data_IF_359644585980
#
_entry.id   IF_359644585980
#
_cell.length_a   1.000
_cell.length_b   1.000
_cell.length_c   1.000
_cell.angle_alpha   90.00
_cell.angle_beta   90.00
_cell.angle_gamma   90.00
#
_symmetry.space_group_name_H-M   'P 1'
#
loop_
_entity.id
_entity.type
_entity.pdbx_description
1 polymer ?
#
# COMPACT_ATOMS: atom_id res chain seq x y z
N UNK A 1 -2.23 -6.48 14.49
CA UNK A 1 -3.43 -7.12 13.43
C UNK A 1 -2.89 -7.45 11.73
N UNK A 2 -2.59 -8.60 11.44
CA UNK A 2 -2.06 -8.42 10.04
C UNK A 2 -2.83 -9.23 8.43
N UNK A 3 -3.79 -9.58 8.99
CA UNK A 3 -4.88 -9.94 8.17
C UNK A 3 -5.49 -11.19 8.38
N UNK A 4 -6.66 -11.50 8.31
CA UNK A 4 -7.38 -12.73 8.13
C UNK A 4 -8.09 -13.61 6.96
N UNK A 5 -8.18 -14.53 6.51
CA UNK A 5 -8.67 -15.58 6.17
C UNK A 5 -9.84 -16.22 6.23
N UNK A 6 -10.72 -16.52 5.11
CA UNK A 6 -11.77 -17.53 5.78
C UNK A 6 -11.45 -18.98 5.20
N UNK A 7 -11.93 -20.00 6.31
CA UNK A 7 -11.72 -21.01 6.41
C UNK A 7 -12.41 -21.69 5.22
N UNK A 8 -13.60 -21.08 4.76
CA UNK A 8 -14.88 -21.93 3.76
C UNK A 8 -14.13 -22.05 2.59
N UNK A 9 -13.70 -22.91 1.70
CA UNK A 9 -12.60 -23.22 0.26
C UNK A 9 -13.24 -22.18 -0.65
N UNK A 10 -14.92 -21.77 -0.55
CA UNK A 10 -15.00 -20.67 -1.97
C UNK A 10 -14.64 -19.31 -1.57
N UNK A 11 -14.09 -19.07 -0.24
CA UNK A 11 -14.19 -18.02 0.09
C UNK A 11 -12.83 -17.94 0.60
N UNK A 12 -11.83 -18.54 0.04
CA UNK A 12 -9.99 -18.91 0.33
C UNK A 12 -9.09 -17.62 -0.43
N UNK A 13 -9.67 -16.83 -1.37
CA UNK A 13 -9.30 -16.51 -2.60
C UNK A 13 -9.93 -14.83 -2.15
N UNK A 14 -10.82 -14.59 -1.33
CA UNK A 14 -11.27 -13.54 -0.74
C UNK A 14 -10.03 -12.31 -0.36
N UNK A 15 -9.66 -11.19 -1.12
CA UNK A 15 -8.99 -10.16 -0.02
C UNK A 15 -9.70 -9.73 0.84
N UNK A 16 -9.64 -9.58 2.27
CA UNK A 16 -10.36 -9.23 2.85
C UNK A 16 -9.49 -8.34 3.98
N UNK A 17 -10.14 -7.63 5.63
CA UNK A 17 -9.25 -7.08 6.29
C UNK A 17 -9.20 -5.58 5.41
N UNK A 18 -8.13 -4.81 5.33
CA UNK A 18 -7.94 -3.63 5.04
C UNK A 18 -7.28 -3.55 3.42
N UNK A 19 -7.37 -4.67 3.16
CA UNK A 19 -7.61 -4.93 1.17
C UNK A 19 -8.47 -5.08 0.73
N UNK A 20 -9.70 -5.05 1.42
CA UNK A 20 -11.15 -5.42 0.92
C UNK A 20 -10.86 -4.83 -0.49
N UNK A 21 -12.03 -5.73 -1.55
CA UNK A 21 -11.98 -5.18 -2.96
C UNK A 21 -12.85 -3.88 -3.41
N UNK A 22 -12.84 -3.12 -1.92
CA UNK A 22 -13.61 -1.39 -2.01
C UNK A 22 -12.35 -0.66 -1.15
N UNK A 23 -11.38 -1.48 -0.82
CA UNK A 23 -10.26 -0.89 -0.30
C UNK A 23 -9.44 0.19 -1.39
N UNK A 24 -8.89 1.46 -1.19
CA UNK A 24 -8.01 1.79 -2.20
C UNK A 24 -7.19 0.97 -2.89
N UNK A 25 -6.50 0.50 -2.37
CA UNK A 25 -5.31 -1.06 -2.92
C UNK A 25 -6.71 -1.70 -3.75
N UNK A 26 -7.82 -2.60 -3.61
CA UNK A 26 -8.81 -3.04 -3.82
C UNK A 26 -8.90 -2.69 -5.00
N UNK A 27 -9.72 -1.85 -5.13
CA UNK A 27 -9.96 -0.90 -6.50
C UNK A 27 -9.47 -0.70 -7.23
N UNK A 28 -7.63 -0.50 -7.01
CA UNK A 28 -6.62 -0.05 -7.93
C UNK A 28 -6.49 -1.49 -8.82
N UNK A 29 -6.63 -2.07 -7.84
CA UNK A 29 -6.00 -3.74 -8.81
C UNK A 29 -7.02 -4.25 -9.37
N UNK A 30 -8.16 -4.30 -9.06
CA UNK A 30 -9.30 -4.05 -9.54
C UNK A 30 -9.75 -3.55 -11.11
N UNK A 31 -9.65 -2.10 -11.13
CA UNK A 31 -9.84 -1.34 -12.45
C UNK A 31 -8.39 -1.17 -13.23
N UNK A 32 -7.32 -1.93 -12.86
CA UNK A 32 -6.15 -1.60 -13.40
C UNK A 32 -6.23 -1.29 -14.77
N UNK A 33 -6.55 -0.46 -16.45
CA UNK A 33 -6.31 -0.04 -17.11
C UNK A 33 -5.73 -1.42 -18.38
N UNK A 34 -4.75 -1.66 -18.21
CA UNK A 34 -4.00 -2.60 -19.08
C UNK A 34 -4.17 -4.12 -18.90
N UNK A 35 -5.06 -4.58 -20.04
CA UNK A 35 -4.43 -6.28 -20.59
C UNK A 35 -3.17 -7.12 -20.21
N UNK A 36 -2.24 -6.04 -20.52
CA UNK A 36 -0.43 -6.60 -19.81
C UNK A 36 -0.57 -6.81 -18.38
N UNK A 37 0.12 -8.21 -18.87
CA UNK A 37 0.59 -8.77 -17.29
C UNK A 37 1.52 -7.37 -16.65
N UNK A 38 0.55 -7.41 -14.88
CA UNK A 38 1.34 -6.17 -14.01
C UNK A 38 2.71 -7.03 -13.56
N UNK A 39 3.61 -5.46 -12.89
CA UNK A 39 4.56 -5.43 -11.95
C UNK A 39 3.72 -5.10 -10.46
N UNK A 40 3.62 -5.98 -10.02
CA UNK A 40 3.13 -5.24 -8.25
C UNK A 40 4.49 -5.30 -7.47
N UNK A 41 4.90 -4.64 -6.90
CA UNK A 41 5.35 -4.19 -5.51
C UNK A 41 4.75 -4.40 -4.19
N UNK A 42 5.42 -4.93 -2.99
CA UNK A 42 4.32 -4.76 -1.77
C UNK A 42 5.53 -4.68 -1.08
N UNK A 43 5.25 -3.72 -0.49
CA UNK A 43 6.26 -3.37 0.81
C UNK A 43 5.52 -3.80 2.31
N UNK A 44 5.57 -4.96 3.07
CA UNK A 44 4.89 -5.66 4.19
C UNK A 44 4.38 -6.82 3.54
N UNK A 45 4.64 -8.03 3.72
CA UNK A 45 3.75 -8.98 3.35
C UNK A 45 1.82 -9.39 4.25
N UNK A 46 2.23 -8.91 5.52
CA UNK A 46 1.20 -9.51 6.25
C UNK A 46 1.22 -10.69 6.14
N UNK A 47 -0.79 -11.34 5.91
CA UNK A 47 -0.50 -12.56 5.50
C UNK A 47 -0.74 -12.89 4.33
N UNK A 48 -0.43 -12.00 3.03
CA UNK A 48 -0.37 -12.65 1.91
C UNK A 48 -1.16 -11.94 1.00
N UNK A 49 -2.61 -10.99 1.86
CA UNK A 49 -3.72 -11.36 1.10
C UNK A 49 -3.70 -10.48 -0.05
N UNK A 50 -2.66 -9.65 -0.39
CA UNK A 50 -2.61 -8.67 -1.39
C UNK A 50 -2.59 -9.45 -2.71
N UNK A 51 -2.03 -10.77 -2.66
CA UNK A 51 -1.66 -12.09 -3.51
C UNK A 51 -2.83 -12.15 -3.96
N UNK A 52 -4.04 -12.10 -3.66
CA UNK A 52 -5.38 -12.63 -4.08
C UNK A 52 -5.64 -11.82 -5.44
N UNK A 53 -5.05 -10.70 -5.47
CA UNK A 53 -5.11 -9.92 -6.80
C UNK A 53 -4.68 -10.09 -8.08
N UNK A 54 -3.20 -10.98 -7.75
CA UNK A 54 -2.42 -11.41 -8.87
C UNK A 54 -3.64 -12.70 -10.05
N UNK A 55 -3.47 -12.19 -10.94
CA UNK A 55 -3.97 -12.63 -12.76
C UNK A 55 -2.62 -13.39 -12.95
N UNK A 56 -2.90 -14.45 -14.31
CA UNK A 56 -2.30 -15.07 -14.93
C UNK A 56 -0.88 -14.47 -15.73
N UNK A 57 0.38 -14.22 -15.36
CA UNK A 57 1.47 -13.76 -16.20
C UNK A 57 2.06 -12.41 -15.10
N UNK A 58 0.89 -11.98 -14.05
CA UNK A 58 1.80 -10.61 -13.45
C UNK A 58 2.96 -11.16 -12.57
N UNK A 59 3.50 -10.13 -12.15
CA UNK A 59 4.74 -10.74 -10.74
C UNK A 59 4.31 -9.56 -10.01
N UNK A 60 4.02 -10.69 -8.93
CA UNK A 60 3.96 -9.93 -7.23
C UNK A 60 5.28 -9.79 -6.85
N UNK A 61 6.05 -9.04 -6.54
CA UNK A 61 7.47 -8.80 -4.89
C UNK A 61 6.63 -7.72 -4.15
N UNK A 62 7.20 -9.07 -3.20
CA UNK A 62 6.85 -8.71 -1.65
C UNK A 62 8.39 -8.29 -0.40
N UNK A 63 8.07 -7.42 -0.33
CA UNK A 63 9.54 -6.93 0.27
C UNK A 63 9.08 -7.23 2.00
N UNK A 64 9.75 -7.97 2.79
CA UNK A 64 9.55 -8.29 3.64
C UNK A 64 10.94 -8.89 4.82
N UNK A 65 10.44 -7.67 6.27
CA UNK A 65 11.84 -7.72 7.04
C UNK A 65 11.46 -8.63 7.71
N UNK A 66 10.70 -9.27 8.17
CA UNK A 66 10.59 -10.35 9.01
C UNK A 66 10.08 -11.52 9.00
N UNK A 67 11.01 -12.38 8.65
CA UNK A 67 11.16 -14.08 8.31
C UNK A 67 10.22 -14.89 8.98
N UNK A 68 9.51 -14.90 10.14
CA UNK A 68 8.61 -15.37 10.82
C UNK A 68 7.07 -14.80 10.29
N UNK A 69 7.33 -13.92 9.70
CA UNK A 69 5.81 -13.13 8.85
C UNK A 69 5.82 -14.17 7.68
N UNK A 70 6.61 -14.43 6.55
CA UNK A 70 7.05 -15.34 5.70
C UNK A 70 6.33 -16.82 5.84
N UNK A 71 7.14 -17.16 7.17
CA UNK A 71 6.79 -18.24 7.57
C UNK A 71 5.23 -18.60 7.83
N UNK A 72 4.82 -17.34 8.48
CA UNK A 72 3.32 -17.78 8.91
C UNK A 72 2.62 -17.53 7.81
N UNK A 73 2.61 -16.85 6.43
CA UNK A 73 1.78 -16.54 5.93
C UNK A 73 1.93 -17.99 4.77
N UNK A 74 2.94 -18.64 4.58
CA UNK A 74 3.53 -19.85 4.41
C UNK A 74 2.60 -20.77 4.67
N UNK A 75 2.63 -20.86 5.88
CA UNK A 75 2.14 -22.37 6.82
C UNK A 75 0.72 -22.81 7.14
N UNK A 76 -0.09 -20.71 7.61
CA UNK A 76 -1.40 -21.18 8.08
C UNK A 76 -2.20 -20.42 6.82
N UNK A 77 -1.98 -19.50 5.71
CA UNK A 77 -2.79 -18.86 4.08
C UNK A 77 -2.50 -19.46 3.30
N UNK A 78 -2.94 -19.39 2.93
CA UNK A 78 -3.28 -20.13 1.22
C UNK A 78 -2.99 -18.63 0.07
N UNK A 79 -3.05 -17.69 0.60
CA UNK A 79 -2.93 -16.42 -0.49
C UNK A 79 -2.03 -16.43 -1.36
N UNK A 80 -0.68 -16.90 -1.00
CA UNK A 80 0.81 -17.15 -1.37
C UNK A 80 0.79 -17.61 -2.71
N UNK A 81 -0.17 -19.36 -2.13
CA UNK A 81 -0.08 -20.35 -2.73
C UNK A 81 -0.96 -20.64 -3.99
N UNK A 82 -2.10 -20.56 -3.58
CA UNK A 82 -3.37 -20.03 -4.56
C UNK A 82 -3.73 -19.15 -5.79
N UNK A 83 -2.55 -17.73 -5.30
CA UNK A 83 -2.33 -16.86 -6.12
C UNK A 83 -2.21 -17.34 -7.88
N UNK A 84 -2.52 -16.62 -9.02
CA UNK A 84 -1.98 -17.01 -10.42
C UNK A 84 -1.09 -16.13 -10.77
N UNK A 85 -0.69 -15.13 -9.74
CA UNK A 85 0.45 -14.32 -10.50
C UNK A 85 1.81 -15.42 -9.72
N UNK A 86 3.04 -14.58 -10.38
CA UNK A 86 4.25 -15.12 -10.21
C UNK A 86 4.75 -14.47 -8.90
N UNK A 87 4.92 -15.15 -7.67
CA UNK A 87 5.10 -14.46 -6.30
C UNK A 87 6.78 -14.56 -6.22
N UNK A 88 7.23 -13.31 -5.60
CA UNK A 88 8.65 -13.23 -5.78
C UNK A 88 8.39 -12.32 -4.43
N UNK A 89 9.52 -13.14 -2.87
CA UNK A 89 9.53 -12.45 -1.77
C UNK A 89 11.09 -12.37 -1.53
N UNK A 90 11.15 -10.97 -0.86
CA UNK A 90 12.67 -9.83 -1.22
C UNK A 90 12.56 -10.33 0.27
N UNK A 91 13.65 -11.11 1.13
CA UNK A 91 13.74 -10.44 2.81
C UNK A 91 14.85 -9.35 2.88
N UNK A 92 14.17 -8.82 3.74
CA UNK A 92 14.84 -7.40 4.26
C UNK A 92 13.86 -6.16 4.43
N UNK A 93 14.89 -5.52 4.42
CA UNK A 93 14.27 -3.78 4.65
C UNK A 93 13.53 -3.48 3.14
N UNK A 94 12.13 -3.25 2.55
CA UNK A 94 11.83 -2.57 2.03
C UNK A 94 12.86 -1.47 0.72
N UNK A 95 13.15 -0.57 1.67
CA UNK A 95 13.53 0.62 1.35
C UNK A 95 15.59 0.41 1.00
N UNK A 96 15.95 -0.03 1.91
CA UNK A 96 17.41 -0.46 1.65
C UNK A 96 17.44 -1.54 0.40
N UNK A 97 16.68 -2.49 0.52
CA UNK A 97 16.42 -3.62 -1.01
C UNK A 97 16.57 -2.72 -2.40
N UNK A 98 15.28 -2.17 -2.02
CA UNK A 98 15.11 -1.40 -3.57
C UNK A 98 16.04 -0.16 -3.97
N UNK A 99 16.87 0.25 -2.82
CA UNK A 99 18.40 1.12 -2.87
C UNK A 99 19.43 0.60 -3.92
N UNK A 100 19.09 -0.73 -3.89
CA UNK A 100 20.64 -1.66 -4.35
C UNK A 100 19.74 -2.22 -5.44
N UNK A 101 18.66 -2.54 -5.76
CA UNK A 101 18.31 -2.84 -7.03
C UNK A 101 18.18 -1.97 -8.10
N UNK A 102 18.39 -2.70 -9.55
CA UNK A 102 17.65 -2.19 -10.62
C UNK A 102 16.23 -1.87 -10.19
N UNK A 103 16.05 0.12 -11.26
CA UNK A 103 14.37 0.21 -11.31
C UNK A 103 13.78 -1.37 -11.58
N UNK A 104 12.12 -1.58 -10.92
CA UNK A 104 11.64 -2.56 -11.48
C UNK A 104 10.30 -2.15 -12.07
N UNK A 105 10.18 -1.02 -12.26
CA UNK A 105 9.15 -0.39 -13.10
C UNK A 105 7.69 -1.29 -12.74
N UNK A 106 7.13 -1.03 -11.68
CA UNK A 106 6.26 -1.37 -11.09
C UNK A 106 5.07 -0.19 -11.55
N UNK A 107 4.00 -1.18 -11.62
CA UNK A 107 2.48 -0.80 -11.94
C UNK A 107 2.07 -0.16 -11.02
N UNK A 108 2.11 -0.89 -9.70
CA UNK A 108 1.68 -0.59 -8.53
C UNK A 108 2.67 -0.69 -7.41
N UNK A 109 2.91 -0.03 -6.96
CA UNK A 109 4.16 0.15 -5.92
C UNK A 109 3.01 0.26 -4.57
N UNK A 110 2.88 -0.68 -3.40
CA UNK A 110 1.70 -0.72 -2.35
C UNK A 110 3.16 -0.69 -0.75
N UNK A 111 2.50 0.31 -0.27
CA UNK A 111 3.75 0.52 0.80
C UNK A 111 2.22 0.08 2.21
N UNK A 112 2.74 -0.59 2.46
CA UNK A 112 1.75 -1.68 3.64
C UNK A 112 2.20 -1.79 4.95
N UNK A 113 3.10 -0.82 5.53
CA UNK A 113 4.52 -1.13 6.89
C UNK A 113 3.58 -0.69 7.68
N UNK A 114 2.14 0.27 7.73
CA UNK A 114 2.82 1.29 8.90
C UNK A 114 0.78 0.93 9.53
N UNK A 115 0.43 -0.20 9.30
CA UNK A 115 -0.42 -1.34 10.62
C UNK A 115 0.22 -1.78 11.53
N UNK A 116 1.56 -1.82 12.30
CA UNK A 116 1.83 -2.24 13.06
C UNK A 116 1.65 -0.78 14.22
N UNK A 117 2.64 -1.62 15.68
CA UNK A 117 2.78 -1.09 16.63
C UNK A 117 4.12 0.03 16.47
N UNK A 118 4.89 -0.26 15.85
CA UNK A 118 5.84 1.33 14.93
C UNK A 118 5.73 1.29 13.78
N UNK A 119 5.66 2.44 13.98
CA UNK A 119 5.37 3.37 12.49
C UNK A 119 7.24 3.25 11.79
N UNK A 120 6.83 2.56 10.73
CA UNK A 120 8.67 2.88 10.10
C UNK A 120 9.16 4.13 9.72
N UNK A 121 8.96 5.25 10.31
CA UNK A 121 8.91 6.39 9.56
C UNK A 121 10.13 6.73 8.49
N UNK A 122 11.08 6.01 8.92
CA UNK A 122 11.88 5.98 7.21
C UNK A 122 11.53 5.47 6.15
N UNK A 123 10.54 5.04 5.99
CA UNK A 123 9.56 5.14 5.08
C UNK A 123 8.71 5.78 4.38
N UNK A 124 9.05 6.86 5.01
CA UNK A 124 7.97 8.39 4.50
C UNK A 124 8.93 9.40 4.69
N UNK A 125 10.13 9.54 4.58
CA UNK A 125 11.04 10.80 4.11
C UNK A 125 10.71 10.37 2.59
N UNK A 126 11.21 12.07 2.10
CA UNK A 126 11.67 12.32 0.76
C UNK A 126 12.76 11.73 -0.23
N UNK A 127 13.78 10.70 0.90
CA UNK A 127 14.64 10.00 0.56
C UNK A 127 14.01 8.87 -0.02
N UNK A 128 13.01 8.21 0.87
CA UNK A 128 12.11 7.07 1.06
C UNK A 128 11.16 7.16 -0.22
N UNK A 129 10.80 8.61 -0.29
CA UNK A 129 10.24 7.97 -2.20
C UNK A 129 10.81 8.25 -2.67
N UNK A 130 11.88 9.35 -2.96
CA UNK A 130 12.92 8.77 -4.45
C UNK A 130 13.34 7.30 -5.11
N UNK A 131 13.61 6.75 -3.72
CA UNK A 131 13.70 5.25 -3.64
C UNK A 131 12.34 4.85 -4.92
N UNK A 132 11.18 5.25 -3.99
CA UNK A 132 10.10 4.29 -4.33
C UNK A 132 9.53 4.61 -5.96
N UNK A 133 9.85 6.45 -6.06
CA UNK A 133 9.48 6.82 -7.28
C UNK A 133 10.05 6.18 -8.47
N UNK A 134 11.42 5.91 -7.97
CA UNK A 134 12.69 5.38 -9.01
C UNK A 134 12.56 4.24 -9.30
N UNK A 135 11.50 3.36 -8.90
CA UNK A 135 11.17 2.10 -9.21
C UNK A 135 9.52 1.63 -9.61
N UNK A 136 8.94 3.32 -10.16
CA UNK A 136 7.47 2.65 -10.76
C UNK A 136 7.93 3.32 -12.13
N UNK A 137 7.24 2.24 -13.02
CA UNK A 137 7.07 2.12 -14.08
C UNK A 137 6.28 3.93 -14.54
N UNK A 138 6.18 4.05 -16.00
CA UNK A 138 5.05 5.36 -16.28
C UNK A 138 3.91 5.21 -16.09
N UNK A 139 3.08 6.18 -15.42
CA UNK A 139 1.80 5.61 -15.31
C UNK A 139 1.53 4.92 -14.24
N UNK A 140 2.79 4.86 -13.38
CA UNK A 140 2.47 3.85 -11.85
C UNK A 140 2.16 4.32 -10.79
N UNK A 141 1.65 3.88 -10.14
CA UNK A 141 0.82 3.81 -8.75
C UNK A 141 1.46 4.06 -7.56
N UNK A 142 2.20 5.07 -7.10
CA UNK A 142 2.01 4.31 -5.14
C UNK A 142 0.92 4.47 -4.68
N UNK A 143 0.77 3.66 -3.75
CA UNK A 143 -0.24 3.12 -2.84
C UNK A 143 -0.17 2.67 -1.69
N UNK A 144 -0.21 4.35 -0.82
CA UNK A 144 0.13 4.22 0.95
C UNK A 144 -1.33 3.98 1.76
N UNK A 145 -0.99 2.68 2.79
CA UNK A 145 -1.79 2.38 3.56
C UNK A 145 -1.43 3.25 5.10
N UNK A 146 -2.70 4.01 5.18
CA UNK A 146 -2.34 5.14 6.40
C UNK A 146 -3.58 4.74 7.60
N UNK A 147 -3.64 3.31 7.70
CA UNK A 147 -4.58 3.15 8.64
C UNK A 147 -4.35 3.07 10.29
N UNK A 148 -3.65 4.22 11.10
CA UNK A 148 -2.79 3.53 12.42
C UNK A 148 -4.47 4.80 13.39
N UNK A 149 -4.52 4.48 14.26
CA UNK A 149 -5.36 4.90 15.13
C UNK A 149 -4.41 6.05 15.99
N UNK A 150 -2.94 6.42 15.89
CA UNK A 150 -2.14 7.50 16.74
C UNK A 150 -1.72 8.56 16.37
N UNK A 151 -1.61 7.89 14.94
CA UNK A 151 -1.02 9.16 13.79
C UNK A 151 -1.99 9.64 12.87
N UNK A 152 -1.74 10.71 12.23
CA UNK A 152 -1.77 11.22 10.89
C UNK A 152 -0.97 11.39 10.26
N UNK A 153 -1.00 10.39 9.45
CA UNK A 153 -0.11 9.97 8.74
C UNK A 153 -0.61 11.12 7.36
N UNK A 154 -2.14 10.80 6.82
CA UNK A 154 -2.34 11.94 5.82
C UNK A 154 -1.32 12.85 5.22
N UNK A 155 -1.31 14.31 6.67
CA UNK A 155 -0.50 15.10 6.36
C UNK A 155 0.96 14.71 5.92
N UNK A 156 1.44 13.81 6.05
CA UNK A 156 3.22 13.97 5.69
C UNK A 156 3.00 13.29 4.53
N UNK A 157 1.74 12.33 3.90
CA UNK A 157 1.85 12.06 2.45
C UNK A 157 1.78 13.07 1.73
N UNK A 158 0.52 14.07 1.85
CA UNK A 158 0.12 14.97 1.42
C UNK A 158 1.72 16.05 1.19
N UNK A 159 2.16 16.27 1.86
CA UNK A 159 3.34 17.09 2.08
C UNK A 159 4.23 16.23 0.98
N UNK A 160 4.50 14.80 0.79
CA UNK A 160 5.55 14.17 -0.03
C UNK A 160 4.92 14.48 -1.42
N UNK A 161 4.18 13.74 -1.32
CA UNK A 161 2.95 14.82 -2.77
C UNK A 161 2.94 15.82 -3.33
N UNK A 162 3.24 17.00 -2.68
CA UNK A 162 3.15 18.34 -3.21
C UNK A 162 4.95 18.54 -3.39
N UNK A 163 5.42 18.02 -2.75
CA UNK A 163 7.59 17.97 -2.76
C UNK A 163 7.58 17.65 -3.95
N UNK A 164 7.04 16.07 -4.38
CA UNK A 164 7.29 15.50 -5.72
C UNK A 164 6.06 15.88 -6.93
N UNK A 165 5.34 16.69 -6.99
CA UNK A 165 3.99 17.34 -7.79
C UNK A 165 3.40 16.10 -8.42
N UNK A 166 3.01 14.81 -7.34
CA UNK A 166 2.30 13.68 -7.22
C UNK A 166 0.75 14.29 -7.55
N UNK A 167 -0.34 13.38 -7.84
CA UNK A 167 -1.41 13.95 -7.97
C UNK A 167 -1.87 12.60 -6.60
N UNK A 168 -2.72 12.91 -6.09
CA UNK A 168 -3.22 11.60 -4.75
C UNK A 168 -4.78 12.01 -5.01
N UNK A 169 -5.38 10.71 -4.72
CA UNK A 169 -7.11 10.49 -3.83
C UNK A 169 -6.97 8.99 -3.02
N UNK A 170 -7.12 9.73 -1.74
CA UNK A 170 -7.38 9.62 -0.61
C UNK A 170 -8.93 8.63 -1.01
N UNK A 171 -8.71 7.46 0.04
CA UNK A 171 -10.12 6.10 -0.20
C UNK A 171 -9.96 5.79 0.78
N UNK A 172 -11.62 6.08 1.66
CA UNK A 172 -11.59 5.36 3.13
C UNK A 172 -12.35 3.96 2.25
N UNK A 173 -12.35 3.03 3.09
CA UNK A 173 -13.29 1.96 3.17
C UNK A 173 -13.95 1.72 4.76
N UNK A 174 -15.17 1.32 4.55
CA UNK A 174 -15.72 1.04 5.76
C UNK A 174 -15.92 -0.49 5.82
N UNK A 175 -16.13 -0.94 6.96
CA UNK A 175 -15.99 -2.21 7.73
C UNK A 175 -17.15 -2.83 7.49
N UNK A 176 -17.18 -4.11 7.07
CA UNK A 176 -18.07 -4.82 6.45
C UNK A 176 -17.96 -6.41 6.91
N UNK A 177 -18.57 -7.03 7.70
CA UNK A 177 -18.45 -8.33 8.36
C UNK A 177 -18.91 -9.60 7.38
N UNK A 178 -19.37 -9.34 6.29
CA UNK A 178 -19.86 -10.49 5.35
C UNK A 178 -18.67 -10.42 4.63
N UNK A 179 -18.13 -9.39 4.28
CA UNK A 179 -16.67 -9.46 3.54
C UNK A 179 -15.18 -9.72 4.23
N UNK A 180 -15.81 -9.52 5.71
CA UNK A 180 -14.19 -9.75 6.01
C UNK A 180 -13.90 -8.14 6.19
N UNK A 181 -13.91 -7.17 5.47
CA UNK A 181 -14.08 -5.99 5.35
C UNK A 181 -13.69 -5.53 7.02
N UNK A 182 -12.15 -4.48 6.78
CA UNK A 182 -11.78 -3.88 7.59
C UNK A 182 -11.93 -2.08 7.76
N UNK A 183 -12.32 -1.25 8.90
CA UNK A 183 -11.96 0.23 8.41
C UNK A 183 -10.31 0.33 7.49
N UNK A 184 -10.09 0.91 6.76
CA UNK A 184 -9.12 1.35 5.96
C UNK A 184 -9.09 2.24 5.18
N UNK A 185 -7.74 2.85 5.08
CA UNK A 185 -7.69 4.39 4.74
C UNK A 185 -6.38 4.13 3.30
N UNK A 186 -6.78 4.63 2.47
CA UNK A 186 -5.33 4.27 1.44
C UNK A 186 -5.45 5.83 0.74
N UNK A 187 -3.85 6.36 0.78
CA UNK A 187 -3.46 7.49 -0.49
C UNK A 187 -3.14 6.93 -1.39
N UNK A 188 -3.61 7.07 -2.91
CA UNK A 188 -3.09 6.83 -3.76
C UNK A 188 -2.53 7.97 -4.58
N UNK A 189 -0.89 7.64 -5.35
CA UNK A 189 -0.52 8.63 -5.42
C UNK A 189 -0.01 8.28 -6.92
N UNK A 190 0.19 9.01 -7.71
CA UNK A 190 0.16 9.12 -9.37
C UNK A 190 1.55 10.79 -9.59
N UNK A 191 3.16 10.41 -10.35
CA UNK A 191 3.23 11.44 -11.51
C UNK A 191 1.67 11.22 -12.66
N UNK A 192 1.46 12.60 -13.19
CA UNK A 192 0.19 13.07 -13.82
C UNK A 192 -0.11 11.71 -14.61
N UNK A 193 -1.20 11.01 -14.25
CA UNK A 193 -1.51 9.82 -15.29
C UNK A 193 -3.22 9.53 -14.84
N UNK A 194 -3.48 8.95 -16.43
CA UNK A 194 -5.06 8.89 -16.60
C UNK A 194 -5.38 7.81 -15.64
N UNK A 195 -4.45 7.00 -14.83
CA UNK A 195 -5.47 5.69 -14.03
C UNK A 195 -6.06 6.43 -12.87
N UNK A 196 -5.43 7.52 -11.91
CA UNK A 196 -6.42 8.31 -11.59
C UNK A 196 -7.54 9.27 -11.28
N UNK A 197 -7.58 9.62 -12.74
CA UNK A 197 -8.63 10.23 -13.35
C UNK A 197 -9.97 9.55 -13.82
N UNK A 198 -9.19 8.05 -13.54
CA UNK A 198 -11.38 6.99 -14.19
C UNK A 198 -12.56 7.89 -12.87
N UNK A 199 -13.05 7.65 -13.19
CA UNK A 199 -14.42 7.94 -12.72
C UNK A 199 -14.58 7.01 -11.61
N UNK A 200 -14.41 5.95 -11.43
CA UNK A 200 -14.06 5.20 -10.12
C UNK A 200 -13.32 5.08 -9.25
N UNK A 201 -12.58 6.32 -9.52
CA UNK A 201 -11.57 6.68 -8.33
C UNK A 201 -11.55 8.20 -7.87
N UNK A 202 -12.56 8.89 -9.12
CA UNK A 202 -12.60 10.28 -8.97
C UNK A 202 -14.44 10.44 -7.81
N UNK A 203 -15.39 9.06 -7.94
CA UNK A 203 -16.03 8.86 -7.52
C UNK A 203 -16.39 8.36 -5.31
N UNK A 204 -15.24 7.72 -5.66
CA UNK A 204 -14.52 7.14 -3.91
C UNK A 204 -14.10 7.71 -3.38
N UNK A 205 -13.51 9.02 -3.88
CA UNK A 205 -12.05 10.09 -3.20
C UNK A 205 -13.06 10.40 -2.42
N UNK A 206 -11.96 10.18 -0.84
CA UNK A 206 -12.38 11.06 0.24
C UNK A 206 -12.27 12.90 0.16
N UNK A 207 -12.56 13.36 0.87
CA UNK A 207 -12.03 14.71 1.20
C UNK A 207 -10.68 15.34 2.35
N UNK A 208 -9.28 15.51 1.60
CA UNK A 208 -8.63 15.39 3.08
C UNK A 208 -9.11 16.93 3.99
N UNK A 209 -8.96 15.94 5.20
CA UNK A 209 -9.11 17.08 6.59
C UNK A 209 -7.75 17.54 7.21
N UNK A 210 -6.95 17.81 6.12
CA UNK A 210 -5.50 18.06 7.08
C UNK A 210 -5.07 19.63 6.14
N UNK A 211 -4.59 20.26 7.43
CA UNK A 211 -3.74 21.30 7.81
C UNK A 211 -2.47 21.21 7.44
N UNK A 212 -2.44 21.25 5.85
CA UNK A 212 -1.29 20.93 5.19
C UNK A 212 0.33 22.36 5.78
N UNK A 213 -0.29 23.51 6.45
CA UNK A 213 0.95 24.45 6.62
C UNK A 213 1.28 23.96 8.28
N UNK A 214 1.12 22.77 8.60
CA UNK A 214 1.59 22.36 10.06
C UNK A 214 2.34 21.23 9.87
N UNK A 215 1.96 20.38 8.59
CA UNK A 215 2.19 18.85 8.43
C UNK A 215 4.10 19.53 7.78
N UNK A 216 5.27 18.61 8.91
CA UNK A 216 6.25 18.64 8.16
C UNK A 216 6.43 18.02 7.14
N UNK A 217 7.28 18.29 5.92
CA UNK A 217 8.33 17.53 5.38
C UNK A 217 9.28 16.77 5.81
N UNK A 218 9.12 15.60 5.93
CA UNK A 218 10.07 14.52 6.60
C UNK A 218 11.35 14.33 5.44
N UNK A 219 12.62 14.70 5.85
CA UNK A 219 13.76 14.29 5.79
C UNK A 219 14.10 12.67 6.45
N UNK A 220 15.39 12.38 6.02
CA UNK A 220 15.96 11.19 6.94
C UNK A 220 16.55 11.76 8.11
N UNK A 221 17.20 12.78 7.75
CA UNK A 221 17.81 13.99 9.00
C UNK A 221 16.65 14.58 9.65
N UNK A 222 15.45 14.67 9.65
CA UNK A 222 14.23 15.56 10.46
C UNK A 222 12.95 14.75 10.31
N UNK A 223 12.92 14.28 11.46
CA UNK A 223 11.59 13.65 11.44
C UNK A 223 11.00 14.24 13.07
N UNK A 224 9.94 14.34 13.32
CA UNK A 224 8.63 14.80 14.06
C UNK A 224 7.88 14.40 14.40
N UNK A 225 7.52 13.26 14.91
CA UNK A 225 6.05 12.19 15.45
C UNK A 225 5.52 13.24 16.25
N UNK A 226 5.91 13.68 17.08
CA UNK A 226 4.69 14.78 18.36
C UNK A 226 4.23 15.98 17.16
N UNK A 227 4.29 16.07 16.30
CA UNK A 227 3.82 17.37 15.24
C UNK A 227 2.24 16.90 14.28
N UNK A 228 2.53 15.17 14.36
CA UNK A 228 1.61 14.42 13.68
C UNK A 228 0.74 13.26 14.85
N UNK A 229 1.06 13.77 16.00
CA UNK A 229 0.05 13.14 17.01
C UNK A 229 -1.99 13.36 16.80
N UNK A 230 -2.32 12.26 16.53
CA UNK A 230 -3.87 12.89 16.41
C UNK A 230 -4.65 13.35 17.73
N UNK A 231 -5.13 14.44 17.48
CA UNK A 231 -5.92 14.66 18.55
C UNK A 231 -6.63 14.04 19.00
N UNK A 232 -6.75 13.46 20.61
CA UNK A 232 -7.58 12.72 20.84
C UNK A 232 -9.17 13.90 20.76
N UNK A 233 -10.18 13.36 19.73
CA UNK A 233 -11.91 13.30 19.55
C UNK A 233 -12.53 13.14 21.17
#
# INVERSE_FOLDING_TARGET
>A
FHGLQFIAPEKRDWPTSYYSPDSGIGLLLRHWPSASPRRIGVVGLGVGTLAAYGTENDLMRFYEINPEVVRLARTYFFYLDDSQAEIEIVPGDARLSMAYEPSQQYDVLALDAFSSDAIPVHLLTVEAFEVYLSHLAEGGVLAVHISTQHLDLQAVIWKLAEYFKLTGRWIENYPDDTTGALASDWILLSREGDVLEQEVFRRRQSLPDVDLERAPLWTDDHINLLRILKKKR
#
